data_IF_494673306086
#
_entry.id   IF_494673306086
#
_cell.length_a   1.000
_cell.length_b   1.000
_cell.length_c   1.000
_cell.angle_alpha   90.00
_cell.angle_beta   90.00
_cell.angle_gamma   90.00
#
_symmetry.space_group_name_H-M   'P 1'
#
loop_
_entity.id
_entity.type
_entity.pdbx_description
1 polymer ?
#
# COMPACT_ATOMS: atom_id res chain seq x y z
N UNK A 1 -37.34 -31.17 -9.08
CA UNK A 1 -36.54 -29.43 -8.60
C UNK A 1 -34.99 -29.54 -8.43
N UNK A 2 -34.89 -29.32 -10.25
CA UNK A 2 -33.35 -29.44 -9.85
C UNK A 2 -32.70 -27.86 -9.14
N UNK A 3 -31.49 -27.70 -8.28
CA UNK A 3 -31.25 -26.79 -7.94
C UNK A 3 -30.53 -25.77 -9.26
N UNK A 4 -30.69 -24.54 -9.22
CA UNK A 4 -30.52 -23.80 -10.08
C UNK A 4 -29.00 -23.23 -9.99
N UNK A 5 -27.66 -24.01 -10.88
CA UNK A 5 -26.96 -23.15 -10.05
C UNK A 5 -26.93 -21.50 -9.85
N UNK A 6 -26.49 -21.16 -8.89
CA UNK A 6 -26.20 -19.92 -8.86
C UNK A 6 -24.64 -19.92 -9.89
N UNK A 7 -24.37 -19.68 -10.90
CA UNK A 7 -23.30 -19.36 -12.02
C UNK A 7 -22.95 -18.08 -11.32
N UNK A 8 -21.85 -17.82 -10.47
CA UNK A 8 -21.83 -16.88 -10.08
C UNK A 8 -20.54 -16.44 -11.61
N UNK A 9 -19.76 -15.34 -11.45
CA UNK A 9 -18.93 -14.91 -12.87
C UNK A 9 -18.15 -15.61 -13.09
N UNK A 10 -17.80 -16.49 -14.80
CA UNK A 10 -16.64 -17.68 -14.49
C UNK A 10 -15.60 -16.77 -14.91
N UNK A 11 -14.22 -17.21 -14.11
CA UNK A 11 -13.13 -16.62 -14.66
C UNK A 11 -12.31 -16.27 -15.52
N UNK A 12 -13.11 -16.72 -16.24
CA UNK A 12 -12.52 -16.34 -17.98
C UNK A 12 -13.08 -15.04 -18.21
N UNK A 13 -14.11 -14.90 -17.59
CA UNK A 13 -15.44 -13.53 -17.76
C UNK A 13 -14.56 -12.40 -17.20
N UNK A 14 -14.29 -12.93 -15.95
CA UNK A 14 -13.96 -11.68 -15.28
C UNK A 14 -12.26 -11.27 -15.78
N UNK A 15 -11.35 -12.29 -16.03
CA UNK A 15 -10.29 -11.76 -16.81
C UNK A 15 -10.12 -11.01 -17.62
N UNK A 16 -11.48 -11.20 -19.17
CA UNK A 16 -11.83 -10.25 -19.98
C UNK A 16 -12.41 -8.86 -19.57
N UNK A 17 -12.73 -9.04 -18.50
CA UNK A 17 -13.06 -7.75 -17.95
C UNK A 17 -12.24 -6.99 -17.04
N UNK A 18 -11.76 -6.96 -16.78
CA UNK A 18 -10.86 -6.53 -15.35
C UNK A 18 -9.34 -5.88 -16.07
N UNK A 19 -9.27 -4.77 -15.97
CA UNK A 19 -7.58 -4.08 -16.92
C UNK A 19 -7.62 -3.21 -15.51
N UNK A 20 -5.99 -2.87 -15.86
CA UNK A 20 -5.43 -1.95 -14.91
C UNK A 20 -6.18 -0.26 -15.05
N UNK A 21 -5.83 -0.19 -13.40
CA UNK A 21 -6.82 1.21 -13.30
C UNK A 21 -8.54 0.96 -13.49
N UNK A 22 -8.59 -0.04 -13.26
CA UNK A 22 -10.04 -0.12 -13.35
C UNK A 22 -10.93 -1.22 -12.41
N UNK A 23 -11.68 -1.34 -11.56
CA UNK A 23 -12.02 -2.47 -10.90
C UNK A 23 -13.42 -2.87 -11.37
N UNK A 24 -12.95 -4.21 -11.06
CA UNK A 24 -14.50 -5.18 -11.40
C UNK A 24 -15.10 -5.01 -10.48
N UNK A 25 -17.10 -4.68 -10.12
CA UNK A 25 -18.01 -5.51 -8.86
C UNK A 25 -18.34 -6.38 -9.09
N UNK A 26 -18.35 -7.63 -8.59
CA UNK A 26 -19.67 -8.41 -8.75
C UNK A 26 -20.09 -8.87 -7.49
N UNK A 27 -21.56 -8.23 -7.68
CA UNK A 27 -22.58 -8.97 -7.00
C UNK A 27 -22.79 -10.40 -6.52
N UNK A 28 -22.83 -10.23 -5.14
CA UNK A 28 -23.35 -11.81 -4.61
C UNK A 28 -24.36 -11.77 -3.99
N UNK A 29 -25.25 -12.77 -4.15
CA UNK A 29 -26.52 -12.54 -3.25
C UNK A 29 -26.92 -11.97 -1.86
N UNK A 30 -27.73 -10.99 -2.23
CA UNK A 30 -27.54 -10.04 -0.75
C UNK A 30 -27.60 -10.32 0.67
N UNK A 31 -28.63 -11.76 0.40
CA UNK A 31 -28.41 -12.32 1.80
C UNK A 31 -27.09 -13.13 2.18
N UNK A 32 -26.06 -13.18 1.56
CA UNK A 32 -25.25 -13.62 1.70
C UNK A 32 -24.38 -13.36 2.88
N UNK A 33 -23.91 -13.94 4.12
CA UNK A 33 -23.19 -13.39 5.20
C UNK A 33 -21.59 -13.00 4.85
N UNK A 34 -21.13 -12.10 5.50
CA UNK A 34 -19.57 -12.14 5.12
C UNK A 34 -18.34 -13.62 4.97
N UNK A 35 -19.20 -14.79 6.02
CA UNK A 35 -18.02 -16.04 5.81
C UNK A 35 -18.26 -16.43 4.21
N UNK A 36 -19.56 -16.39 3.56
CA UNK A 36 -19.79 -17.00 2.54
C UNK A 36 -19.35 -16.29 1.20
N UNK A 37 -19.28 -15.11 1.60
CA UNK A 37 -18.80 -13.91 0.41
C UNK A 37 -17.09 -13.81 0.84
N UNK A 38 -16.53 -14.33 1.46
CA UNK A 38 -15.05 -14.69 1.77
C UNK A 38 -14.64 -16.04 1.21
N UNK A 39 -15.48 -17.07 1.59
CA UNK A 39 -15.38 -18.06 0.97
C UNK A 39 -15.50 -17.92 -0.77
N UNK A 40 -16.41 -17.30 -1.35
CA UNK A 40 -16.31 -17.35 -2.70
C UNK A 40 -14.91 -16.11 -3.44
N UNK A 41 -14.43 -15.07 -2.56
CA UNK A 41 -13.34 -14.28 -2.46
C UNK A 41 -12.38 -15.28 -2.71
N UNK A 42 -11.96 -16.82 -2.11
CA UNK A 42 -10.79 -17.73 -1.90
C UNK A 42 -10.99 -18.35 -2.83
N UNK A 43 -12.64 -18.62 -3.59
CA UNK A 43 -12.37 -19.68 -4.61
C UNK A 43 -12.23 -19.11 -5.80
N UNK A 44 -12.28 -17.47 -6.06
CA UNK A 44 -11.56 -16.68 -7.49
C UNK A 44 -10.38 -16.79 -7.57
N UNK A 45 -9.97 -16.55 -5.97
CA UNK A 45 -8.52 -15.88 -6.02
C UNK A 45 -7.46 -17.53 -6.67
N UNK A 46 -8.17 -18.65 -5.97
CA UNK A 46 -7.39 -20.08 -6.62
C UNK A 46 -7.83 -20.07 -8.43
N UNK A 47 -8.76 -19.73 -9.01
CA UNK A 47 -9.36 -19.90 -10.16
C UNK A 47 -8.72 -18.42 -11.26
N UNK A 48 -8.08 -17.67 -10.51
CA UNK A 48 -7.61 -16.44 -11.52
C UNK A 48 -5.86 -16.65 -11.38
N UNK A 49 -5.29 -15.78 -11.98
CA UNK A 49 -4.15 -15.85 -12.29
C UNK A 49 -3.87 -14.59 -11.12
N UNK A 50 -2.80 -14.96 -11.07
CA UNK A 50 -1.80 -14.24 -10.14
C UNK A 50 -1.57 -13.01 -9.63
N UNK A 51 -1.80 -11.76 -10.84
CA UNK A 51 -2.02 -10.73 -10.99
C UNK A 51 -3.45 -10.01 -10.96
N UNK A 52 -4.41 -11.22 -10.52
CA UNK A 52 -5.63 -10.62 -10.05
C UNK A 52 -5.83 -10.98 -9.00
N UNK A 53 -6.57 -9.61 -7.92
CA UNK A 53 -6.55 -9.69 -6.69
C UNK A 53 -8.29 -9.76 -6.29
N UNK A 54 -8.72 -10.09 -5.46
CA UNK A 54 -10.41 -10.44 -4.81
C UNK A 54 -10.43 -9.78 -3.92
N UNK A 55 -11.01 -8.99 -3.57
CA UNK A 55 -11.68 -8.14 -1.88
C UNK A 55 -12.75 -8.79 -1.93
N UNK A 56 -13.23 -9.54 -0.64
CA UNK A 56 -14.41 -9.28 -0.39
C UNK A 56 -15.21 -8.39 0.57
N UNK A 57 -16.07 -7.88 0.55
CA UNK A 57 -16.36 -6.16 0.80
C UNK A 57 -17.98 -7.01 1.22
N UNK A 58 -18.44 -5.80 2.72
CA UNK A 58 -19.30 -6.09 3.02
C UNK A 58 -20.97 -4.97 2.31
N UNK A 59 -20.12 -4.04 1.82
CA UNK A 59 -20.48 -3.24 0.94
C UNK A 59 -19.91 -2.62 -0.16
N UNK A 60 -20.50 -3.26 -1.25
CA UNK A 60 -19.86 -2.40 -2.56
C UNK A 60 -20.83 -1.70 -3.27
N UNK A 61 -20.29 -0.99 -4.62
CA UNK A 61 -21.00 0.11 -5.25
C UNK A 61 -22.72 -0.59 -5.83
N UNK A 62 -23.72 0.20 -5.22
CA UNK A 62 -24.78 -0.72 -5.59
C UNK A 62 -25.24 -1.44 -4.55
N UNK A 63 -24.80 -1.96 -3.28
CA UNK A 63 -25.53 -2.24 -2.18
C UNK A 63 -24.83 -3.21 -1.90
N UNK A 64 -24.77 -3.77 -0.61
CA UNK A 64 -24.95 -4.97 -0.20
C UNK A 64 -23.79 -5.73 0.00
N UNK A 65 -23.24 -7.02 0.34
CA UNK A 65 -21.92 -7.61 0.01
C UNK A 65 -21.61 -7.93 -1.44
N UNK A 66 -20.46 -7.93 -1.53
CA UNK A 66 -20.04 -8.31 -3.10
C UNK A 66 -18.11 -8.57 -3.00
N UNK A 67 -17.84 -8.72 -4.20
CA UNK A 67 -16.12 -8.80 -4.62
C UNK A 67 -15.67 -7.98 -5.11
N UNK A 68 -14.71 -6.84 -5.16
CA UNK A 68 -13.54 -6.19 -6.13
C UNK A 68 -13.37 -6.99 -6.03
N UNK A 69 -13.00 -7.17 -7.67
CA UNK A 69 -11.56 -7.42 -8.19
C UNK A 69 -10.74 -6.35 -8.83
N UNK A 70 -9.53 -6.46 -9.05
CA UNK A 70 -8.25 -5.40 -9.00
C UNK A 70 -7.21 -5.83 -9.83
N UNK A 71 -6.85 -5.82 -10.95
CA UNK A 71 -5.55 -6.28 -12.13
C UNK A 71 -4.51 -5.72 -11.10
N UNK A 72 -3.09 -6.24 -10.68
CA UNK A 72 -1.94 -5.35 -10.08
C UNK A 72 -1.43 -5.63 -11.28
N UNK A 73 -0.07 -4.76 -10.71
CA UNK A 73 1.20 -4.97 -12.13
C UNK A 73 1.72 -6.49 -11.81
N UNK A 74 2.15 -6.90 -13.68
CA UNK A 74 2.66 -8.12 -14.00
C UNK A 74 4.03 -8.54 -13.04
N UNK A 75 4.49 -10.01 -13.21
CA UNK A 75 5.59 -10.13 -12.80
C UNK A 75 6.47 -9.47 -13.92
N UNK A 76 6.07 -9.55 -15.09
CA UNK A 76 6.79 -9.26 -16.08
C UNK A 76 7.57 -7.32 -15.71
N UNK A 77 6.36 -6.85 -15.70
CA UNK A 77 6.66 -5.23 -15.61
C UNK A 77 7.29 -5.15 -14.03
N UNK A 78 7.13 -5.80 -12.96
CA UNK A 78 8.18 -6.15 -11.94
C UNK A 78 8.98 -5.76 -11.97
N UNK A 79 9.43 -7.25 -12.87
CA UNK A 79 10.76 -7.42 -12.85
C UNK A 79 11.51 -6.12 -13.84
N UNK A 80 11.08 -5.60 -15.05
CA UNK A 80 11.34 -4.33 -15.09
C UNK A 80 11.62 -3.07 -14.31
N UNK A 81 10.70 -2.65 -13.55
CA UNK A 81 10.40 -1.78 -12.54
C UNK A 81 11.18 -2.14 -11.36
N UNK A 82 12.15 -3.14 -10.98
CA UNK A 82 13.07 -3.64 -10.13
C UNK A 82 14.27 -2.55 -9.81
N UNK A 83 15.16 -2.20 -10.32
CA UNK A 83 15.93 -1.50 -10.23
C UNK A 83 15.17 -0.08 -9.92
N UNK A 84 14.45 0.62 -10.44
CA UNK A 84 13.86 1.81 -9.84
C UNK A 84 13.04 1.27 -8.42
N UNK A 85 12.64 0.54 -8.23
CA UNK A 85 11.82 -0.02 -7.05
C UNK A 85 13.32 -0.24 -6.18
N UNK A 86 14.51 -0.91 -6.55
CA UNK A 86 15.20 -0.72 -5.17
C UNK A 86 15.92 0.91 -4.78
N UNK A 87 16.40 1.46 -6.14
CA UNK A 87 16.27 2.88 -5.35
C UNK A 87 15.48 3.83 -4.67
N UNK A 88 14.48 3.12 -5.28
CA UNK A 88 12.81 3.96 -4.25
C UNK A 88 13.22 3.54 -2.56
N UNK A 89 13.15 2.05 -2.61
CA UNK A 89 13.67 1.64 -0.35
C UNK A 89 14.91 1.97 -0.14
N UNK A 90 16.14 2.15 -1.02
CA UNK A 90 17.47 3.02 -0.65
C UNK A 90 17.04 3.96 -0.43
N UNK A 91 16.33 5.02 -0.95
CA UNK A 91 16.32 6.17 -0.66
C UNK A 91 15.39 6.48 0.29
N UNK A 92 14.19 5.99 0.61
CA UNK A 92 13.44 6.00 1.71
C UNK A 92 13.77 5.67 3.26
N UNK A 93 14.90 4.39 2.93
CA UNK A 93 15.10 4.11 4.32
C UNK A 93 16.67 5.04 4.70
N UNK A 94 17.17 5.18 3.86
CA UNK A 94 18.11 6.40 4.24
C UNK A 94 17.62 7.60 4.71
N UNK A 95 16.44 8.10 4.11
CA UNK A 95 15.66 9.06 4.48
C UNK A 95 15.01 9.24 6.11
N UNK A 96 14.32 7.92 5.85
CA UNK A 96 13.39 7.44 7.64
C UNK A 96 14.91 7.25 8.18
N UNK A 97 15.71 6.50 8.52
CA UNK A 97 16.82 6.38 9.52
C UNK A 97 17.56 7.57 9.42
N UNK A 98 17.73 8.69 8.69
CA UNK A 98 18.20 10.52 9.31
C UNK A 98 16.95 10.85 10.07
N UNK A 99 15.91 11.02 9.01
CA UNK A 99 14.94 11.37 10.50
C UNK A 99 14.78 11.06 11.94
N UNK A 100 14.43 9.88 11.77
CA UNK A 100 14.56 8.82 12.91
C UNK A 100 15.73 9.10 14.18
N UNK A 101 16.66 9.32 13.57
CA UNK A 101 17.99 9.72 14.33
C UNK A 101 17.75 11.05 15.21
N UNK A 102 17.24 12.36 14.30
CA UNK A 102 17.05 13.78 14.87
C UNK A 102 16.26 13.46 15.93
N UNK A 103 14.71 12.77 15.53
CA UNK A 103 14.04 12.84 16.31
C UNK A 103 14.39 12.21 17.71
N UNK A 104 15.22 10.60 17.18
CA UNK A 104 15.72 9.91 18.54
C UNK A 104 16.74 11.21 19.64
N UNK A 105 17.30 11.99 19.00
CA UNK A 105 18.24 12.73 19.49
C UNK A 105 17.47 14.07 20.36
N UNK A 106 16.87 14.83 19.62
CA UNK A 106 16.08 15.88 19.54
C UNK A 106 14.76 16.02 20.32
N UNK A 107 13.74 15.15 20.22
CA UNK A 107 12.26 14.99 20.43
C UNK A 107 12.11 14.20 21.62
N UNK A 108 12.37 12.97 21.44
CA UNK A 108 11.95 12.23 21.99
C UNK A 108 12.50 11.98 23.19
N UNK A 109 13.47 12.58 23.79
CA UNK A 109 14.10 12.88 25.48
C UNK A 109 13.00 13.77 25.97
N UNK A 110 12.43 14.90 25.38
CA UNK A 110 12.16 15.56 26.21
C UNK A 110 10.65 15.15 25.73
N UNK A 111 9.36 14.67 24.82
CA UNK A 111 8.63 14.16 24.80
C UNK A 111 8.42 13.45 25.72
N UNK A 112 9.21 12.04 26.20
CA UNK A 112 9.03 11.03 27.16
C UNK A 112 8.69 11.49 28.85
N UNK A 113 9.66 12.78 28.43
CA UNK A 113 9.19 13.68 30.30
C UNK A 113 8.16 14.42 30.19
N UNK A 114 7.02 14.81 28.75
CA UNK A 114 5.87 15.28 29.12
C UNK A 114 6.84 16.71 29.21
N UNK A 115 7.88 17.26 28.46
CA UNK A 115 8.77 18.48 28.30
C UNK A 115 8.22 19.33 26.75
N UNK A 116 7.74 20.28 26.58
CA UNK A 116 7.77 20.93 25.33
C UNK A 116 9.35 20.40 24.51
N UNK A 117 8.95 19.94 23.12
CA UNK A 117 10.05 19.71 22.56
C UNK A 117 9.96 20.57 20.83
N UNK A 118 11.08 20.50 20.21
CA UNK A 118 11.01 20.85 18.81
C UNK A 118 9.99 20.24 18.20
N UNK A 119 8.85 21.17 17.02
CA UNK A 119 8.35 21.41 16.08
C UNK A 119 8.90 20.44 15.03
N UNK A 120 10.45 21.07 14.70
CA UNK A 120 10.97 20.44 13.75
C UNK A 120 12.35 19.94 13.65
N UNK A 121 13.05 19.15 13.22
CA UNK A 121 14.15 18.55 13.24
C UNK A 121 15.26 19.05 11.75
N UNK A 122 16.39 18.81 11.87
CA UNK A 122 16.90 19.33 10.61
C UNK A 122 17.76 17.93 10.51
N UNK A 123 17.49 17.33 8.92
CA UNK A 123 18.21 15.97 8.23
C UNK A 123 18.46 15.99 6.83
N UNK A 124 19.35 16.02 6.23
CA UNK A 124 19.61 15.70 4.56
C UNK A 124 19.11 17.10 3.82
N UNK A 125 19.99 18.00 4.44
CA UNK A 125 19.92 19.38 4.01
C UNK A 125 18.88 20.47 4.10
N UNK A 126 17.88 19.89 4.97
CA UNK A 126 16.45 20.17 4.80
C UNK A 126 16.25 20.25 6.31
N UNK A 127 14.72 21.25 7.05
CA UNK A 127 14.39 21.76 7.64
C UNK A 127 12.34 20.61 7.47
N UNK A 128 12.17 19.59 8.42
CA UNK A 128 11.08 18.79 8.36
C UNK A 128 10.09 19.28 9.83
N UNK A 129 8.63 19.17 9.75
CA UNK A 129 8.05 19.26 10.84
C UNK A 129 7.80 18.02 11.14
N UNK A 130 7.52 17.49 12.48
CA UNK A 130 7.49 16.54 13.27
C UNK A 130 6.05 16.23 13.14
N UNK A 131 5.82 15.34 13.11
CA UNK A 131 4.35 14.71 13.76
C UNK A 131 4.28 13.55 13.87
N UNK A 132 4.62 13.12 15.57
CA UNK A 132 4.52 12.43 16.46
C UNK A 132 3.46 11.76 16.75
N UNK A 133 3.02 10.31 16.18
CA UNK A 133 2.03 9.52 16.67
C UNK A 133 1.77 8.33 16.91
N UNK A 134 1.67 7.80 17.88
CA UNK A 134 1.87 6.21 18.32
C UNK A 134 2.85 6.04 18.36
N UNK A 135 3.60 5.16 17.84
CA UNK A 135 5.05 3.95 17.25
C UNK A 135 5.73 4.72 16.10
N UNK A 136 5.30 5.59 15.33
CA UNK A 136 5.47 6.07 13.93
C UNK A 136 5.68 7.69 14.31
N UNK A 137 6.41 8.21 13.53
CA UNK A 137 6.62 9.55 13.21
C UNK A 137 6.67 9.74 11.56
N UNK A 138 5.60 10.61 11.40
CA UNK A 138 5.57 11.88 9.95
C UNK A 138 6.21 12.13 9.79
N UNK A 139 6.91 12.98 8.68
CA UNK A 139 7.73 14.04 8.34
C UNK A 139 7.18 14.82 7.53
N UNK A 140 7.30 15.99 7.06
CA UNK A 140 6.59 17.14 5.95
C UNK A 140 8.09 17.69 5.99
N UNK A 141 8.95 17.65 4.67
CA UNK A 141 9.43 18.83 4.34
C UNK A 141 8.60 19.96 3.73
N UNK A 142 8.34 21.43 4.04
CA UNK A 142 7.54 22.19 3.77
C UNK A 142 7.87 23.12 2.69
N UNK A 143 9.51 23.10 2.22
CA UNK A 143 10.54 23.80 1.13
C UNK A 143 10.23 22.66 0.02
N UNK A 144 10.39 21.11 -0.05
CA UNK A 144 10.14 20.27 -1.01
C UNK A 144 8.32 19.54 -1.25
N UNK A 145 7.72 19.66 -0.35
CA UNK A 145 6.37 19.07 -0.30
C UNK A 145 6.53 17.53 0.21
N UNK A 146 8.07 16.90 0.44
CA UNK A 146 8.25 15.66 0.81
C UNK A 146 7.76 15.55 1.98
N UNK A 147 6.94 13.84 1.93
CA UNK A 147 6.38 13.02 2.95
C UNK A 147 6.93 12.01 3.39
N UNK A 148 7.67 11.78 4.66
CA UNK A 148 7.88 10.28 4.96
C UNK A 148 7.77 9.76 6.39
N UNK A 149 6.72 9.12 6.59
CA UNK A 149 6.53 8.26 7.91
C UNK A 149 7.39 6.78 8.05
N UNK A 150 7.81 7.03 8.91
CA UNK A 150 8.80 5.68 9.19
C UNK A 150 8.49 5.24 11.31
N UNK A 151 8.63 4.13 10.96
CA UNK A 151 8.42 3.42 12.32
C UNK A 151 10.11 3.78 13.46
N UNK A 152 9.39 4.26 14.63
CA UNK A 152 10.43 4.95 15.61
C UNK A 152 11.06 3.96 15.99
N UNK A 153 10.65 2.42 15.82
CA UNK A 153 11.70 1.87 16.36
C UNK A 153 12.60 1.03 15.33
N UNK A 154 12.02 1.18 14.04
CA UNK A 154 12.61 0.12 13.12
C UNK A 154 12.41 0.92 11.75
N UNK A 155 13.29 1.71 11.62
CA UNK A 155 13.90 2.97 10.82
C UNK A 155 13.35 2.31 8.74
N UNK A 156 14.05 1.17 9.09
CA UNK A 156 14.27 0.57 7.59
C UNK A 156 12.69 -0.64 7.42
N UNK A 157 12.03 -0.47 8.02
CA UNK A 157 11.09 -0.88 8.08
C UNK A 157 9.84 -0.46 7.08
N UNK A 158 9.33 -1.19 5.85
CA UNK A 158 8.81 -0.54 5.17
C UNK A 158 7.18 -0.86 5.12
N UNK A 159 6.55 0.26 5.15
CA UNK A 159 5.15 0.15 4.52
C UNK A 159 4.84 0.69 3.22
N UNK A 160 4.25 -0.33 2.72
CA UNK A 160 3.91 -0.23 1.07
C UNK A 160 3.42 0.77 0.80
N UNK A 161 1.95 1.95 1.85
CA UNK A 161 1.20 2.68 2.03
C UNK A 161 2.40 4.15 1.55
N UNK A 162 3.50 4.21 3.05
CA UNK A 162 4.11 5.22 3.17
C UNK A 162 5.17 5.18 1.82
N UNK A 163 5.92 4.15 1.46
CA UNK A 163 7.14 4.04 0.43
C UNK A 163 6.04 4.95 -0.95
N UNK A 164 4.82 4.80 -0.95
CA UNK A 164 4.16 4.81 -2.28
C UNK A 164 4.13 6.66 -2.02
N UNK A 165 3.58 6.83 -0.55
CA UNK A 165 3.32 8.35 -0.42
C UNK A 165 4.71 9.16 -0.27
N UNK A 166 5.97 8.39 -0.29
CA UNK A 166 7.40 9.21 -0.68
C UNK A 166 7.69 9.12 -2.12
N UNK A 167 7.50 7.99 -2.44
CA UNK A 167 7.68 8.15 -4.17
C UNK A 167 6.99 8.95 -4.89
N UNK A 168 5.30 9.27 -4.68
CA UNK A 168 4.81 10.51 -4.91
C UNK A 168 4.77 11.86 -4.77
N UNK A 169 5.60 12.21 -3.25
CA UNK A 169 5.27 13.25 -3.13
C UNK A 169 7.01 13.51 -3.09
N UNK A 170 8.17 12.85 -3.12
CA UNK A 170 9.16 13.22 -3.60
C UNK A 170 9.54 13.51 -4.76
N UNK A 171 8.72 13.13 -6.62
CA UNK A 171 8.47 13.35 -7.44
C UNK A 171 9.75 12.41 -8.05
N UNK A 172 10.91 11.97 -7.45
CA UNK A 172 11.75 11.32 -8.12
C UNK A 172 11.85 9.72 -8.35
N UNK A 173 10.76 9.14 -8.01
CA UNK A 173 9.99 7.66 -8.18
C UNK A 173 9.49 7.49 -9.22
N UNK A 174 9.04 8.62 -10.29
CA UNK A 174 7.92 8.37 -11.05
C UNK A 174 7.45 7.15 -11.66
N UNK A 175 8.66 6.55 -12.52
CA UNK A 175 8.66 5.11 -12.64
C UNK A 175 7.77 3.87 -11.80
N UNK A 176 7.64 3.88 -10.65
CA UNK A 176 7.50 3.31 -9.71
C UNK A 176 5.76 4.00 -9.45
N UNK A 177 5.77 5.42 -9.02
CA UNK A 177 4.43 5.67 -8.54
C UNK A 177 3.30 5.35 -9.80
N UNK A 178 3.74 5.64 -10.86
CA UNK A 178 2.80 5.56 -12.43
C UNK A 178 2.30 4.42 -12.56
N UNK A 179 3.50 3.22 -12.31
CA UNK A 179 3.20 2.16 -12.39
C UNK A 179 1.94 1.45 -10.85
N UNK A 180 2.35 2.26 -10.14
CA UNK A 180 1.32 1.74 -9.14
C UNK A 180 -0.35 2.41 -8.63
N UNK A 181 -0.92 2.00 -10.43
CA UNK A 181 -2.71 2.46 -10.51
C UNK A 181 -3.57 2.23 -9.31
N UNK A 182 -3.20 1.09 -9.09
CA UNK A 182 -4.00 0.41 -8.17
C UNK A 182 -3.45 0.46 -6.36
N UNK A 183 -2.87 1.71 -6.14
CA UNK A 183 -1.95 2.12 -5.22
C UNK A 183 -1.48 1.12 -4.09
N UNK A 184 -2.02 1.41 -2.71
CA UNK A 184 -1.12 0.00 -1.95
C UNK A 184 -1.05 -1.03 -2.12
N UNK A 185 -2.05 -1.58 -3.19
CA UNK A 185 -2.24 -3.20 -3.72
C UNK A 185 -0.52 -3.37 -4.30
N UNK A 186 -0.59 -2.30 -5.51
CA UNK A 186 0.38 -2.93 -6.21
C UNK A 186 1.69 -2.32 -6.29
N UNK A 187 1.71 -1.53 -4.99
CA UNK A 187 3.24 -1.53 -3.62
C UNK A 187 3.02 -3.10 -3.07
N UNK A 188 2.59 -3.47 -2.46
CA UNK A 188 2.41 -4.71 -1.98
C UNK A 188 3.18 -5.57 -2.85
N UNK A 189 2.36 -6.06 -4.28
CA UNK A 189 2.91 -6.84 -5.27
C UNK A 189 4.51 -6.80 -5.27
N UNK A 190 4.74 -5.34 -5.46
CA UNK A 190 5.89 -4.98 -6.28
C UNK A 190 6.93 -5.53 -5.24
N UNK A 191 6.69 -5.35 -4.03
CA UNK A 191 7.86 -5.62 -2.93
C UNK A 191 7.76 -7.18 -2.41
N UNK A 192 6.32 -8.01 -2.48
CA UNK A 192 6.36 -9.71 -2.18
C UNK A 192 7.55 -9.89 -3.38
N UNK A 193 7.10 -9.78 -4.81
CA UNK A 193 7.78 -10.52 -6.03
C UNK A 193 9.49 -9.56 -5.76
N UNK A 194 9.69 -8.58 -5.57
CA UNK A 194 10.75 -8.21 -5.09
C UNK A 194 11.45 -9.42 -3.64
N UNK A 195 10.98 -9.71 -3.05
CA UNK A 195 11.22 -10.61 -1.77
C UNK A 195 11.42 -9.59 -0.65
N UNK A 196 11.04 -8.11 -0.46
CA UNK A 196 10.74 -7.33 0.54
C UNK A 196 10.25 -7.82 1.61
N UNK A 197 10.71 -8.16 2.57
CA UNK A 197 9.95 -7.75 4.29
C UNK A 197 9.43 -6.50 4.50
N UNK A 198 8.19 -6.87 4.43
CA UNK A 198 7.62 -5.43 4.97
C UNK A 198 7.09 -5.17 6.82
N UNK A 199 8.00 -5.79 7.29
CA UNK A 199 7.18 -5.96 8.82
C UNK A 199 5.92 -6.68 9.20
#
# INVERSE_FOLDING_TARGET
MEPTSSNGPEPADIRRQVTRGHRLVVHVDPAADMPAVTAAARALRTALPADLVVIASPTVAGGGPGLTVLRLVAEEEARELRPALDRLIAEFRQVSGSLVARLRAEVLPAHDRGAEYPDEVRALDGTWDVHLHGDHCRFENPASGETVEASIDDPDAIDPYFLLLFARTSGRHRAVHDACLEGFHDMCRLLDLAGVDTG
#
